data_IF_202684452962
#
_entry.id   IF_202684452962
#
_cell.length_a   1.000
_cell.length_b   1.000
_cell.length_c   1.000
_cell.angle_alpha   90.00
_cell.angle_beta   90.00
_cell.angle_gamma   90.00
#
_symmetry.space_group_name_H-M   'P 1'
#
loop_
_entity.id
_entity.type
_entity.pdbx_description
1 polymer ?
#
# COMPACT_ATOMS: atom_id res chain seq x y z
N UNK A 1 -15.65 2.94 -1.74
CA UNK A 1 -15.02 4.15 -1.14
C UNK A 1 -14.88 5.18 -2.43
N UNK A 2 -14.97 6.39 -2.30
CA UNK A 2 -14.25 7.17 -3.22
C UNK A 2 -13.19 7.83 -2.82
N UNK A 3 -12.27 7.76 -3.77
CA UNK A 3 -10.90 8.32 -3.53
C UNK A 3 -10.46 9.45 -4.24
N UNK A 4 -10.20 10.24 -3.88
CA UNK A 4 -9.15 12.00 -3.85
C UNK A 4 -8.37 11.60 -5.16
N UNK A 5 -8.55 11.93 -6.43
CA UNK A 5 -7.88 11.68 -7.57
C UNK A 5 -6.86 12.90 -7.81
N UNK A 6 -6.74 13.85 -7.10
CA UNK A 6 -5.77 14.47 -6.43
C UNK A 6 -4.79 13.69 -6.26
N UNK A 7 -4.56 13.03 -5.16
CA UNK A 7 -3.73 12.53 -4.47
C UNK A 7 -3.59 11.04 -4.65
N UNK A 8 -2.39 10.66 -4.49
CA UNK A 8 -1.71 8.93 -4.44
C UNK A 8 -0.03 9.34 -4.08
N UNK A 9 0.05 8.13 -3.42
CA UNK A 9 1.52 8.30 -2.73
C UNK A 9 2.05 6.92 -3.73
N UNK A 10 3.21 6.83 -3.42
CA UNK A 10 3.66 5.50 -4.01
C UNK A 10 4.70 5.27 -2.35
N UNK A 11 4.24 4.04 -2.16
CA UNK A 11 5.45 3.20 -1.59
C UNK A 11 6.36 2.15 -2.09
N UNK A 12 7.76 2.32 -2.41
CA UNK A 12 8.54 1.71 -2.34
C UNK A 12 9.39 1.23 -1.58
N UNK A 13 9.87 -0.25 -1.83
CA UNK A 13 10.80 -1.16 -1.00
C UNK A 13 12.12 -1.42 -2.48
N UNK A 14 13.40 -0.71 -2.22
CA UNK A 14 14.12 -0.94 -3.21
C UNK A 14 15.54 -1.62 -2.60
N UNK A 15 15.36 -2.53 -1.28
CA UNK A 15 16.26 -3.17 -0.86
C UNK A 15 16.09 -4.11 -0.92
N UNK A 16 17.91 -5.20 -0.37
CA UNK A 16 18.37 -6.71 -0.60
C UNK A 16 18.02 -7.27 -2.06
N UNK A 17 18.02 -6.40 -2.89
CA UNK A 17 17.72 -6.96 -4.62
C UNK A 17 15.95 -6.93 -4.84
N UNK A 18 15.01 -6.50 -3.88
CA UNK A 18 14.00 -6.63 -3.53
C UNK A 18 13.33 -4.98 -4.79
N UNK A 19 12.14 -5.34 -5.90
CA UNK A 19 11.82 -3.90 -6.46
C UNK A 19 10.45 -3.97 -6.08
N UNK A 20 9.94 -3.93 -5.05
CA UNK A 20 8.68 -4.13 -4.90
C UNK A 20 7.28 -2.40 -4.37
N UNK A 21 6.58 -2.59 -4.92
CA UNK A 21 5.81 -0.92 -5.00
C UNK A 21 4.15 -1.56 -3.93
N UNK A 22 3.99 -0.56 -3.73
CA UNK A 22 2.35 -0.20 -3.62
C UNK A 22 1.94 1.09 -3.68
N UNK A 23 0.44 1.64 -3.47
CA UNK A 23 0.23 2.94 -3.79
C UNK A 23 -0.84 3.24 -2.81
N UNK A 24 -0.87 4.22 -2.02
CA UNK A 24 -1.63 5.11 -1.31
C UNK A 24 -2.65 5.40 -2.23
N UNK A 25 -4.33 5.50 -1.89
CA UNK A 25 -5.21 6.33 -2.42
C UNK A 25 -6.11 7.47 -0.94
N UNK A 26 -6.14 8.87 -1.44
CA UNK A 26 -6.56 9.23 -0.69
C UNK A 26 -8.26 9.24 -0.33
N UNK A 27 -8.52 9.10 0.62
CA UNK A 27 -10.18 8.51 0.98
C UNK A 27 -10.72 9.81 0.98
N UNK A 28 -11.47 10.16 -0.11
CA UNK A 28 -12.51 11.48 -0.38
C UNK A 28 -12.57 12.27 0.75
N UNK A 29 -12.67 13.68 1.32
CA UNK A 29 -13.06 14.09 2.15
C UNK A 29 -12.88 13.49 3.95
N UNK A 30 -11.81 12.31 3.96
CA UNK A 30 -11.52 12.17 4.87
C UNK A 30 -10.11 12.05 5.13
N UNK A 31 -9.25 12.04 6.30
CA UNK A 31 -7.79 11.95 6.51
C UNK A 31 -7.74 10.46 6.93
N UNK A 32 -7.47 9.58 5.85
CA UNK A 32 -7.97 8.60 5.54
C UNK A 32 -7.26 7.86 4.29
N UNK A 33 -6.06 7.25 4.21
CA UNK A 33 -5.58 6.36 2.76
C UNK A 33 -5.63 4.78 2.94
N UNK A 34 -5.79 4.50 1.83
CA UNK A 34 -6.06 2.78 1.48
C UNK A 34 -4.69 2.57 0.67
N UNK A 35 -4.05 1.34 1.04
CA UNK A 35 -2.53 1.04 0.44
C UNK A 35 -2.92 -0.37 -0.40
N UNK A 36 -2.79 -0.24 -1.54
CA UNK A 36 -3.06 -1.06 -2.27
C UNK A 36 -1.94 -1.89 -3.37
N UNK A 37 -1.67 -3.34 -2.90
CA UNK A 37 -0.51 -3.59 -3.40
C UNK A 37 -0.96 -5.32 -4.80
N UNK A 38 0.17 -4.88 -5.13
CA UNK A 38 -0.47 -5.57 -7.08
C UNK A 38 0.41 -6.82 -6.72
N UNK A 39 -0.35 -7.84 -5.81
CA UNK A 39 0.52 -9.31 -6.05
C UNK A 39 0.48 -10.26 -7.25
N UNK A 40 -0.13 -9.23 -8.11
CA UNK A 40 -0.67 -10.90 -9.32
C UNK A 40 0.93 -10.10 -10.38
N UNK A 41 1.29 -8.67 -10.16
CA UNK A 41 2.90 -8.76 -10.53
C UNK A 41 4.04 -8.91 -10.06
N UNK A 42 3.87 -9.52 -8.66
CA UNK A 42 5.29 -9.66 -8.26
C UNK A 42 5.00 -11.33 -8.22
N UNK A 43 3.52 -11.68 -8.00
CA UNK A 43 3.45 -13.00 -8.08
C UNK A 43 3.83 -13.97 -6.74
N UNK A 44 3.94 -13.12 -5.62
CA UNK A 44 4.54 -13.29 -4.20
C UNK A 44 3.28 -14.57 -3.61
N UNK A 45 3.88 -15.25 -2.86
CA UNK A 45 2.91 -15.83 -1.84
C UNK A 45 2.55 -15.44 -0.36
N UNK A 46 1.61 -14.57 -0.45
CA UNK A 46 1.35 -13.93 1.00
C UNK A 46 0.63 -15.13 2.07
N UNK A 47 0.66 -14.73 2.91
CA UNK A 47 0.38 -16.03 3.39
C UNK A 47 -0.96 -15.54 4.79
N UNK A 48 -1.89 -16.30 3.99
CA UNK A 48 -3.24 -16.72 4.76
C UNK A 48 -4.53 -15.56 5.11
N UNK A 49 -3.85 -14.34 5.13
CA UNK A 49 -5.25 -13.32 4.90
C UNK A 49 -5.45 -12.94 3.82
N UNK A 50 -7.01 -13.22 3.78
CA UNK A 50 -7.48 -13.01 2.59
C UNK A 50 -7.40 -11.08 2.22
N UNK A 51 -7.13 -10.74 1.87
CA UNK A 51 -6.78 -9.37 1.53
C UNK A 51 -8.19 -9.12 0.36
N UNK A 52 -9.17 -8.19 0.59
CA UNK A 52 -10.10 -7.71 -0.91
C UNK A 52 -9.05 -7.64 -1.76
N UNK A 53 -9.30 -8.52 -2.42
CA UNK A 53 -8.80 -7.80 -4.00
C UNK A 53 -10.08 -6.65 -5.00
N UNK A 54 -9.40 -5.84 -5.04
CA UNK A 54 -10.05 -4.53 -6.03
C UNK A 54 -9.75 -4.65 -7.47
N UNK A 55 -10.58 -4.88 -8.17
CA UNK A 55 -10.30 -4.84 -10.09
C UNK A 55 -9.26 -3.65 -10.00
N UNK A 56 -8.67 -3.74 -11.30
CA UNK A 56 -7.62 -2.84 -11.08
C UNK A 56 -6.45 -2.06 -10.02
N UNK A 57 -6.76 -1.84 -8.97
CA UNK A 57 -5.71 -1.60 -8.07
C UNK A 57 -5.32 -2.65 -7.37
N UNK A 58 -5.58 -3.98 -7.23
CA UNK A 58 -4.89 -5.35 -6.49
C UNK A 58 -5.55 -5.40 -4.66
N UNK A 59 -4.72 -6.14 -4.07
CA UNK A 59 -4.95 -6.12 -2.71
C UNK A 59 -5.11 -4.76 -2.06
N UNK A 60 -6.40 -5.04 -1.44
CA UNK A 60 -6.68 -3.61 -0.16
C UNK A 60 -5.53 -4.37 1.16
N UNK A 61 -4.58 -3.77 1.46
CA UNK A 61 -3.24 -4.52 2.41
C UNK A 61 -3.33 -3.60 3.68
N UNK A 62 -3.95 -1.97 3.25
CA UNK A 62 -3.79 -1.56 4.72
C UNK A 62 -4.98 -0.40 4.59
N UNK A 63 -5.59 -0.01 5.85
CA UNK A 63 -6.02 1.45 5.72
C UNK A 63 -5.00 2.60 6.62
N UNK A 64 -5.21 3.64 6.79
CA UNK A 64 -4.39 4.27 8.20
C UNK A 64 -5.25 5.77 8.23
N UNK A 65 -5.26 6.06 9.31
CA UNK A 65 -5.96 7.57 9.61
C UNK A 65 -4.76 8.39 9.55
N UNK A 66 -4.72 9.29 8.50
CA UNK A 66 -3.33 9.93 8.05
C UNK A 66 -3.75 11.24 7.84
N UNK A 67 -2.94 12.33 8.03
CA UNK A 67 -3.41 13.68 7.64
C UNK A 67 -2.79 13.34 6.28
N UNK A 68 -3.11 14.54 5.04
CA UNK A 68 -2.18 14.61 4.04
C UNK A 68 -1.02 15.25 4.09
N UNK A 69 -0.60 15.94 4.72
CA UNK A 69 0.29 16.71 4.93
C UNK A 69 1.54 16.02 5.84
N UNK A 70 1.09 14.55 6.68
CA UNK A 70 1.95 14.11 7.60
C UNK A 70 2.41 12.43 6.55
N UNK A 71 1.52 12.40 5.43
CA UNK A 71 1.91 10.94 4.86
C UNK A 71 3.03 11.88 3.88
N UNK A 72 4.60 11.27 4.34
CA UNK A 72 5.56 11.35 3.25
C UNK A 72 5.83 10.07 2.84
N UNK A 73 6.88 10.30 1.39
CA UNK A 73 7.26 9.04 0.77
C UNK A 73 8.12 7.89 1.85
N UNK A 74 8.87 8.39 3.04
CA UNK A 74 9.07 7.46 4.19
C UNK A 74 8.09 7.43 4.91
N UNK A 75 7.45 7.86 4.84
CA UNK A 75 6.36 7.00 6.17
C UNK A 75 5.33 6.15 5.16
N UNK A 76 5.15 6.22 3.92
CA UNK A 76 4.73 5.38 3.00
C UNK A 76 5.49 4.26 2.58
N UNK A 77 7.03 4.81 2.59
CA UNK A 77 7.85 2.93 2.75
C UNK A 77 7.85 2.41 3.92
N UNK A 78 7.76 2.77 5.10
CA UNK A 78 7.95 2.23 6.21
C UNK A 78 6.37 1.60 6.72
N UNK A 79 5.13 2.11 6.10
CA UNK A 79 4.10 1.20 5.98
C UNK A 79 4.40 0.04 5.00
N UNK A 80 4.75 0.12 4.09
CA UNK A 80 4.80 -0.87 3.19
C UNK A 80 5.74 -1.88 3.90
N UNK A 81 7.04 -1.97 4.04
CA UNK A 81 7.97 -2.56 4.92
C UNK A 81 7.38 -3.52 5.66
N UNK A 82 6.60 -2.53 6.83
CA UNK A 82 5.60 -3.51 7.78
C UNK A 82 5.33 -4.19 7.33
N UNK A 83 4.37 -4.30 6.35
CA UNK A 83 3.60 -5.08 5.41
C UNK A 83 4.23 -6.32 5.11
N UNK A 84 5.05 -5.57 4.22
CA UNK A 84 6.18 -7.18 3.62
C UNK A 84 6.59 -7.62 4.85
N UNK A 85 6.72 -7.34 5.66
CA UNK A 85 7.51 -8.37 6.94
C UNK A 85 6.44 -9.45 7.85
N UNK A 86 5.13 -8.70 7.83
CA UNK A 86 4.05 -9.11 8.47
C UNK A 86 3.77 -10.53 7.63
N UNK A 87 3.89 -10.47 6.14
CA UNK A 87 3.82 -11.51 4.84
C UNK A 87 4.98 -12.39 4.78
N UNK A 88 6.23 -11.92 5.19
CA UNK A 88 7.49 -12.65 5.22
C UNK A 88 8.22 -12.60 4.24
N UNK A 89 7.81 -11.66 3.02
CA UNK A 89 8.07 -11.27 1.86
C UNK A 89 9.84 -10.60 1.97
N UNK A 90 10.11 -10.28 3.02
CA UNK A 90 11.65 -9.53 3.27
C UNK A 90 11.86 -10.18 4.51
#
# INVERSE_FOLDING_TARGET
>A
MLFDDRYHMHAGYYKDGHDLEAVLFKVKNKDMWCMFFQNDLYQLNITEQSYPSVQNFGLLVGIYTINTNDLTEEKATELLEAFLKEQKLI
#
